data_IF_498453608087
#
_entry.id   IF_498453608087
#
_cell.length_a   1.000
_cell.length_b   1.000
_cell.length_c   1.000
_cell.angle_alpha   90.00
_cell.angle_beta   90.00
_cell.angle_gamma   90.00
#
_symmetry.space_group_name_H-M   'P 1'
#
loop_
_entity.id
_entity.type
_entity.pdbx_description
1 polymer ?
#
# COMPACT_ATOMS: atom_id res chain seq x y z
N UNK A 1 -6.16 9.30 2.97
CA UNK A 1 -4.32 8.96 2.79
C UNK A 1 -4.81 7.11 3.96
N UNK A 2 -4.29 5.69 3.61
CA UNK A 2 -4.27 4.44 4.25
C UNK A 2 -2.70 4.50 4.14
N UNK A 3 -2.60 3.39 5.32
CA UNK A 3 -1.17 2.80 5.42
C UNK A 3 -1.20 1.55 5.02
N UNK A 4 -0.32 0.65 4.56
CA UNK A 4 0.14 -0.71 4.34
C UNK A 4 1.23 -1.48 4.52
N UNK A 5 1.61 -2.51 5.36
CA UNK A 5 3.26 -3.04 5.35
C UNK A 5 3.36 -3.24 6.81
N UNK A 6 4.59 -3.36 6.92
CA UNK A 6 4.73 -3.55 8.42
C UNK A 6 5.76 -5.06 8.80
N UNK A 7 5.38 -5.87 7.11
CA UNK A 7 5.68 -7.40 6.55
C UNK A 7 7.19 -7.27 6.08
N UNK A 8 8.11 -7.99 6.72
CA UNK A 8 8.74 -8.34 6.01
C UNK A 8 9.13 -8.44 4.10
N UNK A 9 9.85 -7.72 3.23
CA UNK A 9 9.52 -7.97 1.64
C UNK A 9 7.94 -7.99 1.63
N UNK A 10 7.16 -7.13 2.25
CA UNK A 10 5.66 -6.98 1.64
C UNK A 10 4.95 -5.30 1.54
N UNK A 11 5.82 -4.36 1.33
CA UNK A 11 5.53 -3.18 0.71
C UNK A 11 5.76 -2.35 -0.36
N UNK A 12 5.43 -1.64 -0.68
CA UNK A 12 5.37 -0.71 -1.96
C UNK A 12 6.76 0.05 -1.97
N UNK A 13 7.29 -0.43 -2.95
CA UNK A 13 8.70 0.63 -2.99
C UNK A 13 8.90 2.22 -3.80
N UNK A 14 10.30 2.59 -3.72
CA UNK A 14 10.67 3.50 -4.62
C UNK A 14 10.24 3.27 -6.41
N UNK A 15 9.25 3.30 -6.99
CA UNK A 15 9.46 2.83 -8.20
C UNK A 15 7.37 1.89 -8.66
N UNK A 16 7.00 1.85 -7.67
CA UNK A 16 5.56 1.67 -7.08
C UNK A 16 4.74 2.68 -7.87
N UNK A 17 4.97 3.91 -7.57
CA UNK A 17 4.41 5.31 -7.14
C UNK A 17 2.70 5.27 -8.55
N UNK A 18 1.87 5.14 -7.73
CA UNK A 18 0.86 4.82 -8.64
C UNK A 18 -0.05 3.66 -9.06
N UNK A 19 0.70 2.42 -8.13
CA UNK A 19 0.31 1.16 -8.28
C UNK A 19 -0.52 1.47 -7.26
N UNK A 20 -1.51 -0.33 -8.13
CA UNK A 20 -2.88 -0.44 -6.93
C UNK A 20 -2.41 -0.92 -5.53
N UNK A 21 -2.96 -0.51 -4.44
CA UNK A 21 -3.75 -1.70 -3.05
C UNK A 21 -5.14 -2.10 -3.43
N UNK A 22 -4.74 -3.52 -3.59
CA UNK A 22 -6.36 -4.27 -4.11
C UNK A 22 -6.05 -4.99 -2.68
N UNK A 23 -7.38 -5.72 -2.18
CA UNK A 23 -7.85 -6.52 -0.94
C UNK A 23 -8.80 -7.01 -1.54
N UNK A 24 -8.92 -8.19 -1.30
CA UNK A 24 -10.09 -9.39 -1.82
C UNK A 24 -11.11 -9.27 -0.64
N UNK A 25 -12.31 -8.85 -0.68
CA UNK A 25 -13.37 -8.50 0.09
C UNK A 25 -14.21 -10.32 0.45
N UNK A 26 -14.59 -10.01 1.17
CA UNK A 26 -15.52 -11.20 1.77
C UNK A 26 -16.26 -12.09 0.86
N UNK A 27 -16.39 -11.53 -0.27
CA UNK A 27 -16.81 -11.99 -1.58
C UNK A 27 -16.47 -12.76 -2.44
N UNK A 28 -14.75 -12.52 -2.21
CA UNK A 28 -13.61 -13.31 -2.98
C UNK A 28 -13.75 -11.81 -4.10
N UNK A 29 -14.09 -11.12 -4.33
CA UNK A 29 -13.70 -9.51 -5.16
C UNK A 29 -13.19 -8.98 -4.72
N UNK A 30 -11.92 -8.46 -5.85
CA UNK A 30 -10.54 -7.78 -5.80
C UNK A 30 -11.35 -5.82 -6.09
N UNK A 31 -10.99 -5.47 -4.64
CA UNK A 31 -11.43 -4.00 -4.36
C UNK A 31 -9.93 -3.31 -3.97
N UNK A 32 -10.27 -2.22 -4.69
CA UNK A 32 -8.80 -1.11 -4.34
C UNK A 32 -9.40 -0.28 -3.44
N UNK A 33 -8.61 -0.30 -2.83
CA UNK A 33 -8.52 0.80 -1.86
C UNK A 33 -7.47 1.75 -1.55
N UNK A 34 -6.80 1.51 -2.18
CA UNK A 34 -5.20 2.43 -2.13
C UNK A 34 -4.19 2.67 -3.49
N UNK A 35 -3.76 3.86 -3.84
CA UNK A 35 -2.79 3.78 -5.06
C UNK A 35 -1.70 4.57 -4.09
N UNK A 36 -0.10 3.47 -4.37
CA UNK A 36 0.89 3.84 -3.92
C UNK A 36 1.54 5.01 -3.62
N UNK A 37 1.63 5.97 -2.91
CA UNK A 37 1.98 7.35 -2.81
C UNK A 37 3.50 7.46 -2.21
N UNK A 38 3.81 7.55 -1.18
CA UNK A 38 5.55 7.63 -0.57
C UNK A 38 5.55 6.53 0.43
N UNK A 39 6.54 6.11 0.96
CA UNK A 39 6.97 5.61 2.20
C UNK A 39 8.31 6.11 2.66
N UNK A 40 8.38 5.74 3.71
CA UNK A 40 9.95 6.75 4.48
C UNK A 40 10.76 6.37 3.46
N UNK A 41 11.81 6.79 3.56
CA UNK A 41 12.76 6.95 2.88
C UNK A 41 13.90 5.66 3.16
N UNK A 42 13.98 4.50 1.85
CA UNK A 42 14.73 2.92 1.95
C UNK A 42 14.19 2.42 3.35
N UNK A 43 12.92 2.34 3.52
CA UNK A 43 12.20 1.42 4.28
C UNK A 43 11.53 0.62 3.42
N UNK A 44 10.84 0.73 2.39
CA UNK A 44 10.70 -0.64 1.56
C UNK A 44 10.76 -1.91 1.69
N UNK A 45 9.19 -2.81 2.26
CA UNK A 45 9.96 -3.80 2.24
C UNK A 45 10.34 -4.13 3.94
N UNK A 46 10.96 -3.07 4.91
CA UNK A 46 11.38 -3.64 6.12
C UNK A 46 10.28 -3.76 6.84
N UNK A 47 10.15 -4.90 7.80
CA UNK A 47 9.64 -5.06 9.26
C UNK A 47 9.42 -4.12 9.81
N UNK A 48 8.04 -3.75 10.33
CA UNK A 48 8.07 -2.67 11.15
C UNK A 48 7.36 -1.48 10.56
N UNK A 49 7.91 -1.36 8.90
CA UNK A 49 7.81 0.16 8.69
C UNK A 49 6.66 -0.19 7.79
N UNK A 50 5.82 1.30 7.30
CA UNK A 50 4.48 0.52 6.21
C UNK A 50 5.13 1.69 4.92
N UNK A 51 4.24 1.54 4.06
CA UNK A 51 3.93 2.25 2.95
C UNK A 51 2.56 3.51 3.04
N UNK A 52 2.92 4.64 2.52
CA UNK A 52 1.86 5.22 3.07
C UNK A 52 0.99 5.32 0.72
N UNK A 53 -0.43 5.27 1.30
CA UNK A 53 -1.03 5.08 -0.28
C UNK A 53 -2.20 6.03 0.17
N UNK A 54 -2.73 6.70 -1.22
CA UNK A 54 -3.78 7.45 -1.62
C UNK A 54 -5.11 6.80 -1.31
N UNK A 55 -6.17 6.84 -0.33
CA UNK A 55 -7.41 6.38 0.09
C UNK A 55 -8.32 6.60 -1.28
N UNK A 56 -8.49 5.35 -2.09
CA UNK A 56 -9.76 5.77 -2.92
C UNK A 56 -11.19 6.48 -2.59
N UNK A 57 -11.30 5.91 -1.69
CA UNK A 57 -12.51 6.17 -0.71
C UNK A 57 -13.13 7.51 -0.31
N UNK A 58 -11.93 7.88 -0.44
CA UNK A 58 -11.89 9.57 0.31
C UNK A 58 -11.42 10.68 -0.84
N UNK A 59 -11.88 10.13 -2.32
CA UNK A 59 -11.32 11.11 -3.37
C UNK A 59 -12.73 12.35 -3.64
#
# INVERSE_FOLDING_TARGET
MVCAGGVANRDGCTGDSGGPLIVENEKGEDVLVGVVSWAKDDTCGREGYYGVYSCVSSA
#
